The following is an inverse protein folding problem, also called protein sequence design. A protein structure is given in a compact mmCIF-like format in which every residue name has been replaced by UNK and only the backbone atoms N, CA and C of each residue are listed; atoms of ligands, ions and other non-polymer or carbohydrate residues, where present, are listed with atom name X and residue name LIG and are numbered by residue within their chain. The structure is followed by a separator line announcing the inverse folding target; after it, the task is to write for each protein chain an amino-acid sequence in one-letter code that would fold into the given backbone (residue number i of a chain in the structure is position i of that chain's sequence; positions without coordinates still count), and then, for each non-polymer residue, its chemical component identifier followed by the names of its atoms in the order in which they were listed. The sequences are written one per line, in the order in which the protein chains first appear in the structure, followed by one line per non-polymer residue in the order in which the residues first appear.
data_IF_683346901632
#
_entry.id   IF_683346901632
#
_cell.length_a   1.000
_cell.length_b   1.000
_cell.length_c   1.000
_cell.angle_alpha   90.00
_cell.angle_beta   90.00
_cell.angle_gamma   90.00
#
_symmetry.space_group_name_H-M   'P 1'
#
loop_
_entity.id
_entity.type
_entity.pdbx_description
1 polymer ?
#
# COMPACT_ATOMS: atom_id res chain seq x y z
N UNK A 1 -5.61 -12.43 9.93
CA UNK A 1 -6.23 -11.49 8.92
C UNK A 1 -5.66 -10.25 9.38
N UNK A 2 -5.74 -10.00 10.94
CA UNK A 2 -5.40 -8.39 11.40
C UNK A 2 -3.95 -8.18 11.14
N UNK A 3 -2.99 -9.26 11.19
CA UNK A 3 -1.69 -8.15 10.66
C UNK A 3 -1.40 -7.25 9.05
N UNK A 4 -2.27 -7.86 8.88
CA UNK A 4 -2.47 -7.23 7.10
C UNK A 4 -2.96 -6.10 7.39
N UNK A 5 -4.46 -5.41 8.12
CA UNK A 5 -4.99 -4.22 8.28
C UNK A 5 -4.02 -3.48 9.56
N UNK A 6 -3.38 -4.10 10.36
CA UNK A 6 -2.65 -3.39 11.33
C UNK A 6 -1.21 -2.78 10.49
N UNK A 7 -0.86 -3.66 9.19
CA UNK A 7 0.05 -2.77 8.42
C UNK A 7 0.21 -1.66 7.78
N UNK A 8 -1.53 -1.82 6.90
CA UNK A 8 -2.08 -1.13 6.15
C UNK A 8 -2.67 0.34 7.16
N UNK A 9 -3.24 0.12 8.00
CA UNK A 9 -3.53 1.51 8.95
C UNK A 9 -2.15 1.72 9.83
N UNK A 10 -1.07 1.64 9.56
CA UNK A 10 0.59 1.99 11.12
C UNK A 10 0.44 2.60 9.68
N UNK A 11 1.14 1.89 8.80
CA UNK A 11 2.03 2.08 7.45
C UNK A 11 3.69 1.81 7.44
N UNK A 12 3.64 0.72 8.40
CA UNK A 12 5.04 0.07 8.80
C UNK A 12 5.44 -1.01 7.74
N UNK A 13 6.53 -0.79 7.60
CA UNK A 13 7.34 -1.91 6.88
C UNK A 13 6.72 -3.55 7.12
N UNK A 14 6.36 -3.79 6.15
CA UNK A 14 5.82 -5.62 6.49
C UNK A 14 6.90 -6.33 6.99
N UNK A 15 8.25 -5.93 7.11
CA UNK A 15 9.59 -6.34 7.94
C UNK A 15 9.73 -5.81 10.03
N UNK A 16 8.79 -5.44 9.98
CA UNK A 16 8.61 -4.75 10.75
C UNK A 16 7.31 -4.88 11.94
N UNK A 17 7.02 -5.81 11.21
CA UNK A 17 5.11 -6.83 12.12
C UNK A 17 6.08 -7.30 13.12
N UNK A 18 5.76 -6.68 14.09
CA UNK A 18 6.33 -8.02 15.69
C UNK A 18 5.90 -9.51 15.26
N UNK A 19 6.64 -10.02 15.52
CA UNK A 19 6.26 -12.27 15.62
C UNK A 19 5.29 -12.31 16.85
N UNK A 20 5.14 -11.36 17.89
CA UNK A 20 4.70 -11.40 19.49
C UNK A 20 3.38 -11.39 18.96
N UNK A 21 2.96 -10.68 17.59
CA UNK A 21 1.26 -10.14 17.75
C UNK A 21 0.80 -11.57 16.97
N UNK A 22 1.75 -12.30 16.74
CA UNK A 22 0.94 -13.49 16.98
C UNK A 22 0.07 -13.88 15.19
N UNK A 23 0.17 -12.91 14.45
CA UNK A 23 -0.17 -13.12 13.18
C UNK A 23 0.86 -13.62 12.20
N UNK A 24 1.57 -14.40 12.56
CA UNK A 24 2.89 -15.07 11.53
C UNK A 24 3.67 -13.87 11.26
N UNK A 25 4.98 -14.01 10.53
CA UNK A 25 5.74 -13.17 9.74
C UNK A 25 5.12 -12.10 8.65
N UNK A 26 5.61 -10.92 8.82
CA UNK A 26 4.87 -10.02 8.24
C UNK A 26 4.95 -10.54 6.55
N UNK A 27 5.92 -11.06 6.42
CA UNK A 27 6.17 -11.83 4.31
C UNK A 27 5.03 -12.38 4.58
N UNK A 28 4.36 -13.41 5.74
CA UNK A 28 3.96 -13.73 5.15
C UNK A 28 2.49 -13.52 5.09
N UNK A 29 2.24 -12.17 5.81
CA UNK A 29 1.14 -11.63 5.65
C UNK A 29 1.05 -10.90 4.54
N UNK A 30 2.06 -9.89 4.02
CA UNK A 30 2.36 -9.40 2.51
C UNK A 30 2.12 -10.55 1.38
N UNK A 31 2.52 -12.27 1.58
CA UNK A 31 2.59 -13.13 0.55
C UNK A 31 0.48 -13.01 0.55
N UNK A 32 -0.14 -13.51 1.82
CA UNK A 32 -1.93 -13.68 1.59
C UNK A 32 -2.32 -12.13 1.35
N UNK A 33 -1.97 -10.90 1.76
CA UNK A 33 -2.24 -9.71 1.21
C UNK A 33 -2.31 -9.70 -0.99
N UNK A 34 -0.70 -9.51 -1.06
CA UNK A 34 -0.90 -9.97 -2.70
C UNK A 34 -1.44 -11.06 -3.23
N UNK A 35 -1.58 -12.30 -2.58
CA UNK A 35 -2.36 -13.20 -3.55
C UNK A 35 -3.81 -12.36 -3.20
N UNK A 36 -4.82 -11.67 -1.99
CA UNK A 36 -6.23 -10.99 -2.21
C UNK A 36 -6.04 -9.71 -3.83
N UNK A 37 -5.17 -9.07 -3.88
CA UNK A 37 -4.54 -8.14 -4.63
C UNK A 37 -4.53 -8.72 -6.11
N UNK A 38 -4.35 -10.08 -6.60
CA UNK A 38 -3.82 -11.16 -7.65
C UNK A 38 -5.35 -11.50 -7.88
N UNK A 39 -6.35 -11.82 -7.21
CA UNK A 39 -7.82 -11.82 -6.88
C UNK A 39 -8.45 -11.11 -7.03
N UNK A 40 -8.14 -9.60 -6.88
CA UNK A 40 -8.88 -8.88 -7.38
C UNK A 40 -9.84 -8.01 -5.90
N UNK A 41 -9.32 -9.11 -4.55
CA UNK A 41 -10.61 -8.54 -3.11
C UNK A 41 -10.37 -6.91 -3.12
N UNK A 42 -8.86 -6.91 -3.29
CA UNK A 42 -8.62 -5.53 -2.96
C UNK A 42 -9.43 -4.77 -3.75
N UNK A 43 -8.84 -4.65 -4.50
CA UNK A 43 -9.81 -3.58 -5.98
C UNK A 43 -10.86 -3.81 -5.48
N UNK A 44 -11.92 -4.72 -5.44
CA UNK A 44 -13.27 -4.72 -5.10
C UNK A 44 -13.66 -3.89 -3.68
N UNK A 45 -12.59 -4.14 -2.46
CA UNK A 45 -12.99 -3.33 -1.44
C UNK A 45 -12.82 -2.07 -1.46
N UNK A 46 -11.67 -1.75 -2.13
CA UNK A 46 -11.59 -0.06 -2.12
C UNK A 46 -12.48 0.22 -2.71
N UNK A 47 -12.79 0.22 -4.01
CA UNK A 47 -13.69 0.67 -4.77
C UNK A 47 -15.13 0.68 -3.61
N UNK A 48 -15.93 -0.30 -3.10
CA UNK A 48 -16.38 -0.55 -2.28
C UNK A 48 -16.33 0.55 -1.32
N UNK A 49 -15.86 0.40 -0.53
CA UNK A 49 -15.26 1.99 0.60
C UNK A 49 -15.15 3.07 -0.16
N UNK A 50 -14.60 3.54 -1.38
CA UNK A 50 -14.76 5.09 -1.72
C UNK A 50 -15.71 5.02 -2.60
N UNK A 51 -16.51 4.31 -2.86
CA UNK A 51 -18.02 4.59 -3.07
C UNK A 51 -18.94 5.42 -1.83
N UNK A 52 -18.99 4.11 -0.52
CA UNK A 52 -19.61 4.61 0.66
C UNK A 52 -18.73 6.06 1.71
N UNK A 53 -17.88 6.09 1.41
CA UNK A 53 -17.07 6.62 2.01
C UNK A 53 -17.80 8.95 0.75
N UNK A 54 -17.69 8.28 -0.50
CA UNK A 54 -18.03 9.35 -1.45
C UNK A 54 -19.39 9.74 -1.04
N UNK A 55 -20.14 8.79 -0.67
CA UNK A 55 -21.96 9.03 -0.45
C UNK A 55 -22.16 9.70 0.83
N UNK A 56 -21.31 9.12 1.80
CA UNK A 56 -21.49 9.62 3.18
C UNK A 56 -20.40 11.18 3.24
N UNK A 57 -19.55 11.76 2.22
CA UNK A 57 -19.40 13.02 2.28
C UNK A 57 -17.86 12.74 3.30
N UNK A 58 -17.38 11.84 3.30
CA UNK A 58 -15.99 11.59 4.06
C UNK A 58 -14.83 11.63 3.78
N UNK A 59 -15.02 11.84 2.27
CA UNK A 59 -13.23 12.19 1.89
C UNK A 59 -13.30 13.51 1.71
N UNK A 60 -12.03 13.74 2.13
CA UNK A 60 -11.44 15.02 2.72
C UNK A 60 -10.81 15.40 1.46
N UNK A 61 -11.28 16.33 0.61
CA UNK A 61 -10.55 16.79 -0.45
C UNK A 61 -10.09 18.43 -0.45
N UNK A 62 -9.67 18.23 0.59
CA UNK A 62 -8.54 19.55 1.27
C UNK A 62 -7.32 19.11 1.05
N UNK A 63 -6.82 18.20 0.81
CA UNK A 63 -5.60 17.26 0.91
C UNK A 63 -5.22 16.21 -0.38
N UNK A 64 -4.71 16.41 -0.75
CA UNK A 64 -4.40 15.09 -2.06
C UNK A 64 -2.98 14.47 -1.93
N UNK A 65 -2.96 13.12 -1.42
CA UNK A 65 -1.78 12.63 -1.18
C UNK A 65 -1.31 11.75 -2.49
N UNK A 66 -0.11 12.36 -2.96
CA UNK A 66 0.66 11.99 -4.62
C UNK A 66 1.66 10.96 -3.62
N UNK A 67 1.50 9.72 -3.98
CA UNK A 67 2.37 8.90 -4.17
C UNK A 67 3.05 8.12 -5.59
N UNK A 68 4.39 7.64 -5.67
CA UNK A 68 5.43 7.86 -6.52
C UNK A 68 5.97 6.59 -6.37
N UNK A 69 6.01 5.37 -7.21
CA UNK A 69 7.03 4.67 -7.32
C UNK A 69 8.39 5.24 -8.16
N UNK A 70 9.68 5.08 -7.70
CA UNK A 70 10.77 5.23 -8.42
C UNK A 70 11.10 4.59 -8.98
N UNK A 71 11.40 4.11 -10.12
CA UNK A 71 11.96 2.18 -10.58
C UNK A 71 12.98 3.19 -11.12
N UNK A 72 14.31 2.02 -10.72
CA UNK A 72 15.39 2.71 -11.92
C UNK A 72 15.58 2.46 -13.14
N UNK A 73 15.89 3.33 -13.88
CA UNK A 73 16.30 3.78 -15.31
C UNK A 73 17.09 2.25 -16.03
N UNK A 74 16.71 0.91 -15.96
CA UNK A 74 17.01 0.18 -16.67
C UNK A 74 18.81 0.19 -18.02
N UNK A 75 18.30 1.02 -18.77
CA UNK A 75 19.18 2.03 -19.59
C UNK A 75 19.48 3.52 -19.30
N UNK A 76 20.61 3.53 -18.85
CA UNK A 76 21.21 4.58 -18.97
C UNK A 76 20.62 6.04 -20.07
N UNK A 77 19.86 6.87 -19.97
CA UNK A 77 20.01 8.01 -20.77
C UNK A 77 21.53 8.47 -20.92
N UNK A 78 21.53 9.28 -22.01
CA UNK A 78 22.72 9.99 -22.00
C UNK A 78 22.85 11.39 -21.66
N UNK A 79 21.81 11.76 -20.43
CA UNK A 79 22.07 13.25 -20.15
C UNK A 79 22.28 12.64 -18.24
N UNK A 80 22.66 12.79 -17.49
CA UNK A 80 22.95 13.08 -16.56
C UNK A 80 22.60 14.37 -16.08
N UNK A 81 21.35 14.39 -15.24
CA UNK A 81 21.16 15.95 -14.69
C UNK A 81 22.22 15.92 -13.38
N UNK A 82 23.09 16.65 -13.83
CA UNK A 82 23.90 17.83 -13.00
C UNK A 82 23.52 17.63 -11.55
N UNK A 83 23.73 17.07 -10.77
CA UNK A 83 23.78 17.30 -9.19
C UNK A 83 24.30 18.56 -8.33
N UNK A 84 23.45 19.52 -8.42
CA UNK A 84 23.53 20.63 -7.17
C UNK A 84 23.80 20.61 -6.21
#
# INVERSE_FOLDING_TARGET
MQGILLVLYTGINWKHLSAELGFGSGITCWRRFRRRCEAGVWDGLHRLLLSDLHALGEIDWSAACLDGSHVRAKKGGKEQGSRR
#
